data_IF_738358521683
#
_entry.id   IF_738358521683
#
_cell.length_a   1.000
_cell.length_b   1.000
_cell.length_c   1.000
_cell.angle_alpha   90.00
_cell.angle_beta   90.00
_cell.angle_gamma   90.00
#
_symmetry.space_group_name_H-M   'P 1'
#
loop_
_entity.id
_entity.type
_entity.pdbx_description
1 polymer ?
#
# COMPACT_ATOMS: atom_id res chain seq x y z
N UNK A 1 19.13 -32.43 -18.83
CA UNK A 1 17.97 -31.65 -19.67
C UNK A 1 17.01 -32.08 -19.35
N UNK A 2 16.31 -30.90 -18.36
CA UNK A 2 14.79 -30.79 -17.72
C UNK A 2 14.60 -29.18 -18.31
N UNK A 3 13.71 -29.06 -19.17
CA UNK A 3 13.16 -27.70 -19.18
C UNK A 3 12.20 -27.85 -18.29
N UNK A 4 12.72 -26.34 -17.51
CA UNK A 4 12.13 -25.60 -16.30
C UNK A 4 11.18 -24.47 -17.08
N UNK A 5 9.72 -24.66 -17.43
CA UNK A 5 8.57 -23.79 -17.92
C UNK A 5 8.83 -22.66 -17.64
N UNK A 6 9.09 -21.34 -18.63
CA UNK A 6 8.95 -20.11 -18.34
C UNK A 6 7.69 -19.89 -18.67
N UNK A 7 6.65 -20.07 -18.31
CA UNK A 7 5.56 -19.34 -18.69
C UNK A 7 5.21 -18.34 -17.05
N UNK A 8 5.07 -17.17 -17.76
CA UNK A 8 4.80 -16.21 -17.42
C UNK A 8 3.32 -15.97 -17.52
N UNK A 9 2.82 -16.40 -16.23
CA UNK A 9 0.79 -16.64 -15.78
C UNK A 9 0.57 -14.79 -16.28
N UNK A 10 0.85 -14.71 -17.51
CA UNK A 10 -0.80 -13.64 -17.73
C UNK A 10 -1.50 -14.32 -17.61
N UNK A 11 -2.61 -13.77 -17.11
CA UNK A 11 -4.04 -14.50 -16.41
C UNK A 11 -4.50 -14.85 -15.01
N UNK A 12 -4.43 -13.27 -14.32
CA UNK A 12 -5.57 -13.63 -13.29
C UNK A 12 -5.91 -12.05 -13.44
N UNK A 13 -6.99 -12.12 -14.42
CA UNK A 13 -8.35 -12.04 -14.23
C UNK A 13 -9.01 -10.75 -13.94
N UNK A 14 -9.59 -9.76 -14.66
CA UNK A 14 -10.49 -8.88 -14.15
C UNK A 14 -10.68 -8.75 -12.60
N UNK A 15 -10.09 -7.64 -12.24
CA UNK A 15 -9.82 -7.23 -10.65
C UNK A 15 -11.05 -6.03 -11.29
N UNK A 16 -12.59 -6.15 -10.74
CA UNK A 16 -13.24 -5.58 -10.72
C UNK A 16 -12.59 -4.49 -9.47
N UNK A 17 -13.15 -3.29 -10.05
CA UNK A 17 -11.90 -1.71 -9.43
C UNK A 17 -12.51 -1.96 -8.01
N UNK A 18 -12.03 -1.84 -6.98
CA UNK A 18 -12.19 -1.55 -5.22
C UNK A 18 -10.69 -0.67 -5.05
N UNK A 19 -10.55 -0.33 -3.59
CA UNK A 19 -9.97 1.20 -3.80
C UNK A 19 -8.69 1.53 -2.81
N UNK A 20 -7.98 3.10 -2.86
CA UNK A 20 -6.01 3.20 -2.20
C UNK A 20 -6.30 4.46 -1.78
N UNK A 21 -5.27 4.73 -1.26
CA UNK A 21 -5.35 6.02 -0.30
C UNK A 21 -5.91 7.69 -0.45
N UNK A 22 -6.37 8.28 -0.36
CA UNK A 22 -7.11 9.66 -0.98
C UNK A 22 -7.16 11.04 -0.21
N UNK A 23 -7.00 11.82 -1.19
CA UNK A 23 -6.70 13.20 -0.90
C UNK A 23 -7.75 14.12 0.09
N UNK A 24 -8.72 13.51 1.09
CA UNK A 24 -9.18 12.88 2.01
C UNK A 24 -7.90 13.27 3.68
N UNK A 25 -6.91 12.45 3.29
CA UNK A 25 -6.43 11.89 4.10
C UNK A 25 -5.29 12.14 4.24
N UNK A 26 -4.48 14.20 4.18
CA UNK A 26 -3.84 14.02 3.46
C UNK A 26 -1.89 13.58 4.26
N UNK A 27 -2.35 13.00 5.43
CA UNK A 27 -1.16 11.98 6.26
C UNK A 27 -1.00 11.00 6.87
N UNK A 28 -0.23 10.15 6.16
CA UNK A 28 -0.01 8.65 6.87
C UNK A 28 1.04 8.61 7.80
N UNK A 29 1.01 7.36 8.74
CA UNK A 29 2.14 7.01 9.91
C UNK A 29 2.11 5.64 9.17
N UNK A 30 3.55 4.70 9.27
CA UNK A 30 3.49 3.58 8.87
C UNK A 30 4.89 3.21 9.64
N UNK A 31 4.24 1.46 10.65
CA UNK A 31 4.92 0.84 10.88
C UNK A 31 5.79 0.03 10.05
N UNK A 32 6.92 -0.31 9.90
CA UNK A 32 7.22 -1.70 8.86
C UNK A 32 8.56 -2.15 9.62
N UNK A 33 9.45 -2.90 8.92
CA UNK A 33 10.32 -4.45 9.25
C UNK A 33 10.41 -5.13 8.23
N UNK A 34 11.38 -5.74 8.23
CA UNK A 34 11.91 -6.56 6.61
C UNK A 34 13.59 -6.78 6.92
N UNK A 35 14.25 -6.85 5.90
CA UNK A 35 15.61 -7.64 5.86
C UNK A 35 16.15 -6.46 4.98
N UNK A 36 17.42 -6.52 5.00
CA UNK A 36 18.52 -5.89 4.69
C UNK A 36 19.54 -6.70 3.98
N UNK A 37 20.22 -6.70 2.70
CA UNK A 37 21.00 -6.92 1.91
C UNK A 37 22.13 -6.10 1.58
N UNK A 38 23.15 -6.18 1.83
CA UNK A 38 24.45 -5.76 1.66
C UNK A 38 25.74 -6.20 0.51
N UNK A 39 25.87 -5.08 -0.56
CA UNK A 39 26.87 -5.45 -1.15
C UNK A 39 27.87 -4.37 -1.25
N UNK A 40 28.94 -4.84 -1.15
CA UNK A 40 30.47 -3.79 -1.16
C UNK A 40 31.98 -4.33 -1.45
N UNK A 41 33.00 -3.87 -0.63
CA UNK A 41 34.06 -4.23 -1.05
C UNK A 41 34.46 -5.16 -0.24
N UNK A 42 33.54 -6.01 0.78
CA UNK A 42 33.98 -6.99 1.43
C UNK A 42 33.10 -8.39 0.92
N UNK A 43 32.62 -7.97 -0.20
CA UNK A 43 31.98 -9.02 -1.01
C UNK A 43 30.58 -8.77 -0.40
N UNK A 44 29.05 -9.25 -1.21
CA UNK A 44 27.97 -9.73 -1.55
C UNK A 44 27.43 -9.12 -2.58
N UNK A 45 26.32 -9.32 -3.00
CA UNK A 45 25.39 -9.90 -3.90
C UNK A 45 23.70 -9.89 -3.75
N UNK A 46 23.07 -8.65 -3.97
CA UNK A 46 21.47 -9.05 -4.13
C UNK A 46 20.84 -10.08 -4.56
N UNK A 47 19.70 -10.68 -3.82
CA UNK A 47 19.38 -12.00 -3.70
C UNK A 47 19.95 -13.37 -3.78
N UNK A 48 21.00 -13.22 -2.91
CA UNK A 48 21.64 -14.01 -3.07
C UNK A 48 21.37 -14.69 -1.11
N UNK A 49 20.56 -15.72 -1.64
CA UNK A 49 19.88 -16.71 -0.18
C UNK A 49 20.46 -17.33 0.64
N UNK A 50 21.77 -17.57 0.44
CA UNK A 50 22.66 -18.66 1.04
C UNK A 50 23.46 -17.88 1.60
N UNK A 51 23.48 -15.82 2.01
CA UNK A 51 23.73 -15.50 3.12
C UNK A 51 22.73 -15.05 4.68
N UNK A 52 23.42 -14.76 5.59
CA UNK A 52 22.60 -14.50 6.43
C UNK A 52 22.19 -13.03 6.35
N UNK A 53 20.28 -13.00 6.27
CA UNK A 53 20.26 -11.68 6.23
C UNK A 53 19.89 -11.27 7.91
N UNK A 54 20.08 -10.17 7.51
CA UNK A 54 19.58 -9.12 9.12
C UNK A 54 18.62 -8.52 9.15
N UNK A 55 17.89 -8.10 9.91
CA UNK A 55 16.41 -7.42 9.72
C UNK A 55 16.64 -6.09 10.63
N UNK A 56 15.65 -5.94 9.95
CA UNK A 56 14.87 -4.05 10.72
C UNK A 56 13.57 -4.11 10.79
N UNK A 57 13.40 -2.66 12.12
CA UNK A 57 12.38 -2.17 12.27
C UNK A 57 12.58 -0.49 11.52
N UNK A 58 11.31 -0.23 11.00
CA UNK A 58 11.40 0.69 10.87
C UNK A 58 9.83 1.47 10.92
N UNK A 59 9.77 3.12 10.82
CA UNK A 59 8.37 3.69 9.69
C UNK A 59 8.63 4.46 9.21
N UNK A 60 7.57 5.07 8.71
CA UNK A 60 7.28 6.01 7.35
C UNK A 60 6.70 7.59 8.11
N UNK A 61 7.16 8.43 7.52
CA UNK A 61 5.79 9.47 7.64
C UNK A 61 5.70 10.13 6.36
N UNK A 62 4.43 9.71 5.70
CA UNK A 62 4.32 10.61 4.28
C UNK A 62 2.71 11.23 4.16
N UNK A 63 3.08 12.29 3.33
CA UNK A 63 2.45 13.08 2.79
C UNK A 63 1.81 13.43 2.02
N UNK A 64 0.47 13.10 1.61
CA UNK A 64 0.27 13.31 -0.06
C UNK A 64 0.22 14.89 -0.11
N UNK A 65 0.70 15.11 -1.55
CA UNK A 65 0.76 16.19 -2.10
C UNK A 65 -0.47 16.49 -3.24
N UNK A 66 -0.12 15.29 -4.59
CA UNK A 66 -1.09 15.12 -5.13
C UNK A 66 -1.38 14.16 -5.80
N UNK A 67 -2.54 13.47 -6.28
CA UNK A 67 -3.03 12.38 -6.87
C UNK A 67 -1.92 11.14 -7.22
N UNK A 68 -0.93 11.83 -7.47
CA UNK A 68 0.57 10.72 -8.34
C UNK A 68 1.34 11.11 -7.38
N UNK A 69 2.29 12.23 -6.28
CA UNK A 69 2.75 12.13 -5.40
C UNK A 69 2.91 12.58 -3.97
N UNK A 70 3.46 11.31 -3.60
CA UNK A 70 3.72 11.71 -2.03
C UNK A 70 5.03 12.18 -1.47
N UNK A 71 5.37 12.98 -0.34
CA UNK A 71 7.00 13.04 0.33
C UNK A 71 6.78 11.92 1.41
N UNK A 72 7.53 11.45 1.34
CA UNK A 72 7.72 10.26 2.68
C UNK A 72 9.06 10.56 3.48
N UNK A 73 9.20 10.97 4.29
CA UNK A 73 10.07 10.46 5.09
C UNK A 73 10.26 9.14 5.93
N UNK A 74 11.33 8.48 5.66
CA UNK A 74 11.41 6.71 5.87
C UNK A 74 12.16 6.58 7.02
N UNK A 75 12.40 5.95 8.00
CA UNK A 75 13.66 5.81 8.82
C UNK A 75 13.05 4.21 9.21
N UNK A 76 14.86 3.35 9.41
CA UNK A 76 14.94 1.98 9.56
C UNK A 76 16.29 2.28 10.43
N UNK A 77 16.10 1.04 11.40
CA UNK A 77 17.14 0.50 12.52
C UNK A 77 17.49 -0.74 12.38
N UNK A 78 18.02 -0.80 12.33
CA UNK A 78 18.29 -2.62 11.99
C UNK A 78 20.06 -2.89 12.19
N UNK A 79 20.59 -4.21 11.58
CA UNK A 79 21.71 -4.55 11.85
C UNK A 79 22.00 -4.78 9.95
N UNK A 80 23.13 -4.99 9.55
CA UNK A 80 23.59 -5.69 8.65
C UNK A 80 24.83 -6.36 8.53
N UNK A 81 25.14 -7.34 7.83
CA UNK A 81 26.83 -8.05 7.66
C UNK A 81 26.94 -8.89 6.72
N UNK A 82 28.02 -9.25 6.57
CA UNK A 82 28.41 -10.67 5.74
C UNK A 82 28.95 -11.47 6.41
N UNK A 83 28.88 -12.55 6.00
CA UNK A 83 29.78 -14.13 6.45
C UNK A 83 30.32 -14.64 5.30
N UNK A 84 31.21 -14.75 4.86
CA UNK A 84 31.89 -15.58 3.52
C UNK A 84 32.98 -16.54 4.46
N UNK A 85 33.48 -16.71 5.51
CA UNK A 85 34.34 -17.24 6.06
C UNK A 85 34.76 -16.64 7.49
N UNK A 86 34.95 -18.11 8.59
CA UNK A 86 35.60 -17.46 9.88
C UNK A 86 35.90 -16.34 10.55
N UNK A 87 37.18 -16.04 9.38
CA UNK A 87 37.80 -14.70 9.52
C UNK A 87 37.19 -13.37 8.95
N UNK A 88 36.77 -13.76 7.64
CA UNK A 88 36.06 -12.89 6.82
C UNK A 88 34.56 -12.39 7.28
N UNK A 89 34.15 -12.04 8.57
CA UNK A 89 33.07 -12.13 8.63
C UNK A 89 32.55 -10.50 9.01
N UNK A 90 31.72 -9.36 8.83
CA UNK A 90 31.17 -8.42 9.71
C UNK A 90 30.24 -8.15 10.32
N UNK A 91 29.74 -7.55 11.19
CA UNK A 91 28.32 -7.09 11.97
C UNK A 91 28.26 -6.22 11.72
N UNK A 92 27.69 -4.75 11.69
CA UNK A 92 27.21 -3.59 11.66
C UNK A 92 25.58 -3.08 12.13
N UNK A 93 25.60 -2.04 12.67
CA UNK A 93 24.09 -1.69 13.57
C UNK A 93 23.98 -0.22 12.19
N UNK A 94 22.83 -0.84 11.63
CA UNK A 94 22.47 0.76 10.76
C UNK A 94 21.79 1.40 11.29
N UNK A 95 21.43 2.57 11.11
CA UNK A 95 20.74 3.79 11.04
C UNK A 95 20.49 4.22 9.45
N UNK A 96 19.29 4.44 9.02
CA UNK A 96 18.72 4.73 7.82
C UNK A 96 17.88 6.13 8.28
N UNK A 97 18.01 7.09 7.37
CA UNK A 97 17.03 8.38 7.26
C UNK A 97 16.81 8.32 6.10
N UNK A 98 15.57 8.43 5.12
CA UNK A 98 15.79 8.91 3.78
C UNK A 98 14.57 10.03 3.49
N UNK A 99 14.56 11.10 2.65
CA UNK A 99 13.62 11.67 2.39
C UNK A 99 13.41 11.59 0.71
N UNK A 100 12.01 10.87 0.88
CA UNK A 100 11.71 10.30 -0.93
C UNK A 100 10.70 11.20 -1.55
N UNK A 101 10.29 11.52 -2.60
CA UNK A 101 9.41 11.84 -3.66
C UNK A 101 8.77 10.37 -3.59
N UNK A 102 7.30 9.75 -3.80
CA UNK A 102 6.89 9.05 -4.30
C UNK A 102 5.90 8.95 -5.37
N UNK A 103 5.85 8.08 -6.40
CA UNK A 103 4.73 8.55 -7.51
C UNK A 103 4.42 7.43 -7.56
N UNK A 104 2.91 7.60 -7.23
CA UNK A 104 1.58 6.50 -7.67
C UNK A 104 1.37 6.19 -8.88
N UNK A 105 1.32 5.37 -9.13
CA UNK A 105 1.12 5.24 -10.72
C UNK A 105 -0.72 5.59 -11.16
N UNK A 106 -1.47 5.03 -10.00
CA UNK A 106 -2.72 5.44 -10.56
C UNK A 106 -3.54 6.70 -9.53
N UNK A 107 -4.16 7.62 -10.36
CA UNK A 107 -4.68 8.65 -9.90
C UNK A 107 -5.87 8.81 -9.05
N UNK A 108 -6.56 7.04 -9.29
CA UNK A 108 -7.74 7.46 -8.72
C UNK A 108 -7.63 6.56 -7.00
N UNK A 109 -7.84 7.76 -6.42
CA UNK A 109 -8.12 7.47 -5.00
C UNK A 109 -9.01 6.71 -4.18
N UNK A 110 -9.32 5.38 -5.07
CA UNK A 110 -10.00 4.18 -5.04
C UNK A 110 -9.76 2.98 -6.30
N UNK A 111 -7.94 2.29 -5.41
CA UNK A 111 -7.68 1.30 -5.94
C UNK A 111 -7.21 0.49 -4.84
N UNK A 112 -7.46 -0.87 -4.41
CA UNK A 112 -7.24 -1.72 -3.61
C UNK A 112 -5.34 -1.66 -3.50
N UNK A 113 -4.94 -2.16 -4.85
CA UNK A 113 -3.39 -2.48 -5.49
C UNK A 113 -2.90 -0.58 -6.16
N UNK A 114 -2.09 -0.18 -4.89
CA UNK A 114 -1.40 1.08 -5.28
C UNK A 114 -0.20 1.14 -5.58
N UNK A 115 0.66 0.37 -7.16
CA UNK A 115 1.90 0.07 -7.04
C UNK A 115 2.43 1.62 -7.39
N UNK A 116 3.29 1.66 -6.67
CA UNK A 116 4.29 2.91 -6.81
C UNK A 116 5.94 2.98 -7.01
N UNK A 117 6.73 3.81 -7.50
CA UNK A 117 7.72 4.14 -6.96
C UNK A 117 8.23 5.45 -6.35
N UNK A 118 9.38 4.74 -5.70
CA UNK A 118 9.66 6.37 -4.82
C UNK A 118 11.67 6.74 -5.16
N UNK A 119 11.93 7.58 -4.97
CA UNK A 119 13.36 8.33 -5.44
C UNK A 119 13.38 9.10 -4.45
N UNK A 120 14.81 9.37 -3.73
CA UNK A 120 14.98 10.46 -2.80
C UNK A 120 16.86 10.62 -2.61
N UNK A 121 16.80 10.62 -0.93
CA UNK A 121 18.07 11.37 -0.62
C UNK A 121 18.14 10.87 1.06
N UNK A 122 19.06 10.72 1.53
CA UNK A 122 19.22 10.21 2.97
C UNK A 122 20.25 10.27 3.26
N UNK A 123 20.33 9.79 4.78
CA UNK A 123 21.46 9.88 5.83
C UNK A 123 21.57 8.80 5.83
N UNK A 124 23.32 7.27 6.03
CA UNK A 124 23.38 6.17 6.68
C UNK A 124 24.12 6.27 7.81
N UNK A 125 24.30 5.66 8.89
CA UNK A 125 24.98 5.54 9.74
C UNK A 125 25.41 3.87 10.05
N UNK A 126 26.69 3.88 10.36
CA UNK A 126 26.90 2.19 10.77
C UNK A 126 27.55 2.67 11.99
N UNK A 127 27.50 1.39 13.31
CA UNK A 127 28.48 1.48 14.07
C UNK A 127 28.43 0.11 13.92
N UNK A 128 30.23 -0.38 13.67
CA UNK A 128 30.55 -2.06 13.71
C UNK A 128 30.58 -2.00 15.18
N UNK A 129 29.93 -3.20 15.16
CA UNK A 129 29.80 -4.06 16.61
C UNK A 129 31.21 -4.57 17.21
N UNK A 130 32.69 -4.78 16.79
CA UNK A 130 33.17 -5.49 16.85
C UNK A 130 34.47 -4.35 17.31
N UNK A 131 34.18 -3.17 16.80
CA UNK A 131 35.10 -1.69 16.83
C UNK A 131 34.01 -0.63 17.02
N UNK A 132 34.78 -0.06 17.98
CA UNK A 132 33.42 1.22 18.74
C UNK A 132 34.01 2.12 17.52
N UNK A 133 33.61 2.15 16.25
CA UNK A 133 33.41 3.37 14.75
C UNK A 133 32.34 3.18 14.55
N UNK A 134 32.24 4.54 13.95
CA UNK A 134 30.73 4.91 13.40
C UNK A 134 30.90 6.27 12.48
N UNK A 135 30.64 5.36 11.53
CA UNK A 135 30.72 6.05 9.91
C UNK A 135 29.13 6.62 9.72
N UNK A 136 29.42 8.02 9.12
CA UNK A 136 28.35 8.77 8.89
C UNK A 136 28.36 8.56 7.16
N UNK A 137 27.51 8.49 6.55
CA UNK A 137 27.45 8.58 4.53
C UNK A 137 26.26 9.42 4.45
N UNK A 138 26.21 10.21 3.43
CA UNK A 138 24.88 10.15 2.26
C UNK A 138 24.51 8.89 1.35
N UNK A 139 22.96 8.97 1.68
CA UNK A 139 22.38 7.66 0.86
C UNK A 139 21.91 8.34 0.01
N UNK A 140 22.45 8.16 -1.33
CA UNK A 140 21.75 8.66 -2.57
C UNK A 140 22.48 8.48 -3.83
N UNK A 141 21.46 7.93 -4.84
CA UNK A 141 20.03 7.90 -4.21
C UNK A 141 19.65 6.86 -3.36
N UNK A 142 18.47 7.37 -3.07
CA UNK A 142 17.73 6.02 -2.46
C UNK A 142 16.68 5.87 -3.35
N UNK A 143 15.97 4.75 -4.32
CA UNK A 143 15.39 4.50 -4.94
C UNK A 143 14.43 3.29 -4.64
N UNK A 144 13.24 3.03 -4.98
CA UNK A 144 12.61 1.93 -4.47
C UNK A 144 11.12 1.66 -5.55
N UNK A 145 10.64 0.82 -5.45
CA UNK A 145 9.21 0.29 -5.95
C UNK A 145 8.48 -0.27 -4.70
N UNK A 146 7.26 -0.40 -4.96
CA UNK A 146 6.47 -1.28 -3.65
C UNK A 146 5.01 -1.37 -4.34
N UNK A 147 4.16 -1.48 -3.32
CA UNK A 147 2.44 -2.21 -3.69
C UNK A 147 2.37 -1.78 -2.45
N UNK A 148 1.02 -0.56 -2.40
CA UNK A 148 0.41 -0.65 -1.67
C UNK A 148 -0.80 -1.33 -1.68
N UNK A 149 -1.89 -2.00 -0.23
CA UNK A 149 -2.79 -3.05 -0.54
C UNK A 149 -3.61 -2.23 0.63
N UNK A 150 -4.44 -1.44 0.20
CA UNK A 150 -5.56 -0.94 0.77
C UNK A 150 -6.69 -2.27 1.54
N UNK A 151 -6.73 -2.07 2.68
CA UNK A 151 -7.72 -2.68 3.79
C UNK A 151 -8.55 -2.69 4.08
N UNK A 152 -8.49 -1.04 4.38
CA UNK A 152 -9.93 -0.40 4.66
C UNK A 152 -9.45 1.09 4.51
N UNK A 153 -10.52 2.14 5.04
CA UNK A 153 -10.27 3.79 4.18
C UNK A 153 -9.11 4.18 5.03
N UNK A 154 -8.51 3.80 6.35
CA UNK A 154 -7.47 3.89 7.03
C UNK A 154 -6.38 3.50 7.17
N UNK A 155 -6.44 1.89 7.17
CA UNK A 155 -5.31 1.22 7.10
C UNK A 155 -5.44 0.44 5.78
N UNK A 156 -3.66 0.34 5.24
CA UNK A 156 -3.28 -0.13 4.53
C UNK A 156 -2.11 -1.16 4.59
N UNK A 157 -2.02 -2.49 4.06
CA UNK A 157 -0.27 -3.12 4.25
C UNK A 157 0.54 -2.94 2.99
N UNK A 158 1.34 -2.58 2.86
CA UNK A 158 2.31 -2.35 1.85
C UNK A 158 3.74 -3.64 2.08
N UNK A 159 4.09 -3.60 0.87
CA UNK A 159 5.48 -4.16 0.32
C UNK A 159 6.48 -3.44 -0.08
N UNK A 160 7.14 -3.16 -0.15
CA UNK A 160 8.74 -2.08 -0.67
C UNK A 160 9.66 -2.51 -1.05
N UNK A 161 10.70 -2.58 -1.76
CA UNK A 161 11.90 -2.91 -2.16
C UNK A 161 12.38 -1.74 -2.09
N UNK A 162 13.71 -1.53 -1.57
CA UNK A 162 14.68 -0.26 -2.02
C UNK A 162 15.85 -0.39 -1.99
N UNK A 163 16.60 0.09 -2.53
CA UNK A 163 17.90 0.05 -3.15
C UNK A 163 18.59 1.37 -2.75
N UNK A 164 19.72 1.22 -2.02
CA UNK A 164 20.26 2.54 -1.37
C UNK A 164 22.00 2.66 -1.60
N UNK A 165 22.30 3.72 -2.31
CA UNK A 165 23.72 3.83 -2.57
C UNK A 165 24.60 4.54 -1.38
N UNK A 166 25.71 4.72 -0.97
CA UNK A 166 26.04 5.58 -0.21
C UNK A 166 27.51 6.26 -0.77
N UNK A 167 27.62 7.42 -0.86
CA UNK A 167 28.45 8.11 -1.39
C UNK A 167 30.16 8.66 -0.27
N UNK A 168 29.89 7.82 0.85
CA UNK A 168 31.17 7.92 1.52
C UNK A 168 31.88 6.05 1.32
N UNK A 169 33.07 5.91 1.22
CA UNK A 169 33.98 4.91 1.37
C UNK A 169 34.72 4.99 2.40
N UNK A 170 33.85 4.43 3.67
CA UNK A 170 34.72 4.33 4.92
C UNK A 170 34.41 3.46 5.74
N UNK A 171 32.97 2.20 4.96
CA UNK A 171 32.56 1.52 6.36
C UNK A 171 33.85 0.39 6.75
N UNK A 172 34.56 0.43 6.44
CA UNK A 172 36.09 -1.13 6.11
C UNK A 172 37.32 -0.75 6.36
N UNK A 173 37.71 0.54 6.61
CA UNK A 173 39.56 0.24 6.72
C UNK A 173 40.14 -0.24 5.68
N UNK A 174 39.81 -0.12 4.30
CA UNK A 174 40.74 -0.66 2.78
C UNK A 174 39.67 0.42 1.54
N UNK A 175 40.67 1.27 1.59
CA UNK A 175 40.38 2.29 0.53
C UNK A 175 40.51 1.50 -1.12
N UNK A 176 39.47 0.44 -1.25
CA UNK A 176 39.75 -0.13 -2.93
C UNK A 176 38.52 0.46 -3.63
N UNK A 177 37.73 1.45 -3.20
CA UNK A 177 37.15 2.75 -4.22
C UNK A 177 35.83 2.27 -4.85
N UNK A 178 35.10 1.37 -4.31
CA UNK A 178 33.80 1.62 -4.15
C UNK A 178 32.67 1.61 -3.25
N UNK A 179 31.52 2.22 -3.70
CA UNK A 179 30.89 2.82 -2.68
C UNK A 179 29.56 1.65 -2.49
N UNK A 180 29.18 1.54 -1.31
CA UNK A 180 28.37 0.20 -0.77
C UNK A 180 27.24 0.46 -1.20
N UNK A 181 26.51 -0.26 -0.63
CA UNK A 181 25.13 -0.48 -1.96
C UNK A 181 24.32 -1.35 -0.75
N UNK A 182 22.73 -1.20 -0.77
CA UNK A 182 22.01 -1.36 0.18
C UNK A 182 20.69 -2.22 -0.38
N UNK A 183 20.07 -3.29 0.17
CA UNK A 183 18.67 -3.64 -0.19
C UNK A 183 18.10 -3.68 0.26
N UNK A 184 16.74 -3.32 0.92
CA UNK A 184 15.75 -3.29 2.06
C UNK A 184 14.66 -4.07 1.16
N UNK A 185 14.51 -5.25 1.58
CA UNK A 185 12.95 -6.27 1.63
C UNK A 185 11.90 -5.42 2.52
N UNK A 186 10.99 -4.97 2.52
CA UNK A 186 9.92 -3.95 3.57
C UNK A 186 8.71 -4.57 3.50
N UNK A 187 8.34 -4.59 4.29
CA UNK A 187 6.84 -4.92 4.60
C UNK A 187 6.02 -4.24 5.46
N UNK A 188 5.28 -3.40 5.61
CA UNK A 188 4.70 -2.59 7.00
C UNK A 188 2.97 -2.57 6.64
N UNK A 189 2.30 -1.59 7.74
CA UNK A 189 1.23 -1.42 8.14
C UNK A 189 1.28 0.07 7.81
N UNK A 190 0.51 1.11 7.18
CA UNK A 190 -0.07 1.89 7.21
C UNK A 190 -1.14 2.46 7.02
N UNK A 191 -1.35 3.60 8.57
CA UNK A 191 -2.30 4.09 9.15
C UNK A 191 -2.62 5.55 8.47
N UNK A 192 -3.57 5.60 8.01
CA UNK A 192 -4.06 7.40 7.21
C UNK A 192 -4.73 7.87 8.07
N UNK A 193 -4.55 9.02 7.94
CA UNK A 193 -5.56 9.91 9.15
C UNK A 193 -5.61 11.67 8.15
N UNK A 194 -6.03 12.78 9.08
CA UNK A 194 -6.32 14.29 8.57
C UNK A 194 -7.74 14.01 7.67
N UNK A 195 -8.37 13.34 7.61
CA UNK A 195 -9.61 12.80 6.95
C UNK A 195 -9.99 14.40 6.92
N UNK A 196 -10.96 14.78 6.02
CA UNK A 196 -11.82 15.95 6.41
C UNK A 196 -13.70 15.18 7.22
N UNK A 197 -14.28 15.87 7.38
CA UNK A 197 -15.26 15.33 8.47
C UNK A 197 -16.18 14.34 7.72
N UNK A 198 -16.98 13.14 8.45
CA UNK A 198 -17.00 12.22 7.73
C UNK A 198 -18.10 11.73 9.27
N UNK A 199 -19.80 12.24 8.92
CA UNK A 199 -20.53 12.26 9.51
C UNK A 199 -21.09 10.74 10.28
N UNK A 200 -21.35 10.02 9.83
CA UNK A 200 -21.43 8.65 9.67
C UNK A 200 -20.43 7.55 9.59
N UNK A 201 -19.57 7.99 9.66
CA UNK A 201 -17.95 6.79 9.55
C UNK A 201 -18.15 5.97 8.58
N UNK A 202 -18.11 5.88 7.52
CA UNK A 202 -19.03 4.84 6.82
C UNK A 202 -17.43 4.77 5.86
N UNK A 203 -16.36 6.19 6.32
CA UNK A 203 -15.03 6.21 5.60
C UNK A 203 -15.23 6.43 4.31
N UNK A 204 -16.41 7.94 3.69
CA UNK A 204 -16.39 8.40 3.03
C UNK A 204 -16.29 9.99 3.77
N UNK A 205 -15.76 10.86 3.06
CA UNK A 205 -15.94 12.25 3.76
C UNK A 205 -17.56 12.81 3.33
N UNK A 206 -17.77 13.62 4.59
CA UNK A 206 -19.08 14.36 4.10
C UNK A 206 -19.13 14.72 2.37
N UNK A 207 -18.38 15.17 2.06
CA UNK A 207 -17.64 16.24 0.35
C UNK A 207 -18.47 15.35 -0.41
N UNK A 208 -17.85 14.06 -0.76
CA UNK A 208 -17.94 12.69 -1.42
C UNK A 208 -18.82 11.70 -1.15
N UNK A 209 -19.78 11.72 0.04
CA UNK A 209 -20.53 10.94 0.23
C UNK A 209 -21.93 11.50 -0.22
N UNK A 210 -22.96 11.10 -0.66
CA UNK A 210 -24.50 10.62 -1.30
C UNK A 210 -24.92 11.39 -0.12
N UNK A 211 -25.00 10.35 0.84
CA UNK A 211 -25.33 10.07 2.36
C UNK A 211 -25.12 10.49 3.05
N UNK A 212 -24.61 11.92 3.54
CA UNK A 212 -23.78 11.97 4.46
C UNK A 212 -24.40 11.44 6.08
N UNK A 213 -25.06 11.19 6.32
CA UNK A 213 -25.48 10.71 7.69
C UNK A 213 -25.92 9.35 7.64
N UNK A 214 -26.30 9.47 6.82
CA UNK A 214 -26.44 7.67 6.93
C UNK A 214 -25.50 6.33 6.34
N UNK A 215 -24.82 5.72 6.87
CA UNK A 215 -23.92 4.87 6.41
C UNK A 215 -24.00 4.08 5.35
N UNK A 216 -23.45 3.96 4.82
CA UNK A 216 -23.85 3.19 3.20
C UNK A 216 -21.95 2.49 2.56
N UNK A 217 -22.76 1.62 1.59
CA UNK A 217 -21.33 0.66 1.04
C UNK A 217 -20.49 1.94 0.00
N UNK A 218 -19.16 1.95 0.34
CA UNK A 218 -18.59 2.67 -1.34
C UNK A 218 -19.18 2.80 -2.63
N UNK A 219 -19.62 1.05 -2.93
CA UNK A 219 -20.21 0.96 -4.18
C UNK A 219 -21.45 2.13 -4.99
N UNK A 220 -22.29 2.28 -3.26
CA UNK A 220 -23.27 3.78 -3.63
C UNK A 220 -23.03 4.61 -2.95
N UNK A 221 -21.91 5.20 -2.97
CA UNK A 221 -21.18 6.49 -2.79
C UNK A 221 -21.68 6.64 -1.20
N UNK A 222 -21.28 5.87 -0.11
CA UNK A 222 -22.42 6.03 1.14
C UNK A 222 -23.89 5.69 1.23
N UNK A 223 -24.55 5.58 0.54
CA UNK A 223 -25.77 5.65 0.62
C UNK A 223 -26.22 3.79 1.01
N UNK A 224 -27.10 3.83 1.76
CA UNK A 224 -27.66 2.36 1.75
C UNK A 224 -28.30 1.68 0.83
N UNK A 225 -28.08 0.45 0.50
CA UNK A 225 -29.44 0.00 -0.16
C UNK A 225 -29.78 -1.23 0.75
N UNK A 226 -31.13 -1.21 1.43
CA UNK A 226 -31.51 -1.86 2.70
C UNK A 226 -31.95 -3.15 2.05
N UNK A 227 -32.52 -3.55 1.06
CA UNK A 227 -32.50 -4.47 0.14
C UNK A 227 -31.87 -5.55 -0.72
N UNK A 228 -30.96 -4.76 -0.95
CA UNK A 228 -29.96 -5.49 -1.70
C UNK A 228 -30.50 -5.37 -3.18
N UNK A 229 -31.47 -4.60 -3.86
CA UNK A 229 -31.89 -4.74 -5.30
C UNK A 229 -31.21 -4.06 -5.99
N UNK A 230 -30.31 -3.01 -5.85
CA UNK A 230 -29.16 -2.46 -6.66
C UNK A 230 -29.46 -0.80 -6.86
N UNK A 231 -30.64 -0.55 -6.21
CA UNK A 231 -31.12 0.62 -6.17
C UNK A 231 -30.96 1.35 -5.08
N UNK A 232 -30.52 2.31 -4.53
CA UNK A 232 -29.99 3.17 -3.25
C UNK A 232 -30.97 3.29 -2.37
N UNK A 233 -31.53 3.20 -1.49
CA UNK A 233 -33.00 3.82 -0.49
C UNK A 233 -33.51 4.89 -1.09
N UNK A 234 -32.65 6.04 -1.08
CA UNK A 234 -32.94 7.26 -1.67
C UNK A 234 -33.79 7.77 -2.88
N UNK A 235 -33.46 6.48 -3.63
CA UNK A 235 -33.93 6.50 -5.13
C UNK A 235 -35.17 5.08 -5.24
N UNK A 236 -34.88 4.49 -4.47
CA UNK A 236 -35.95 2.98 -4.70
C UNK A 236 -37.31 3.51 -3.90
N UNK A 237 -38.38 2.97 -4.29
CA UNK A 237 -39.92 3.31 -3.87
C UNK A 237 -40.37 2.57 -2.87
N UNK A 238 -39.23 1.42 -3.13
CA UNK A 238 -39.45 0.26 -1.96
C UNK A 238 -38.65 -0.28 -1.38
N UNK A 239 -38.07 0.82 -0.50
CA UNK A 239 -36.82 0.58 0.10
C UNK A 239 -36.37 -0.50 1.03
N UNK A 240 -37.18 -1.08 1.43
CA UNK A 240 -37.29 -2.52 2.23
C UNK A 240 -37.53 -3.85 1.68
N UNK A 241 -38.14 -3.84 0.07
CA UNK A 241 -39.04 -4.65 -0.20
C UNK A 241 -38.34 -5.44 -1.84
N UNK A 242 -37.55 -5.87 -2.30
CA UNK A 242 -36.80 -5.74 -2.99
C UNK A 242 -37.53 -6.43 -4.10
N UNK A 243 -37.16 -5.15 -5.27
CA UNK A 243 -37.85 -5.08 -6.55
C UNK A 243 -36.96 -5.05 -7.77
N UNK A 244 -37.54 -4.71 -8.86
CA UNK A 244 -36.86 -4.65 -10.44
C UNK A 244 -36.70 -3.39 -10.67
N UNK A 245 -35.53 -2.87 -11.33
CA UNK A 245 -35.30 -1.27 -12.15
C UNK A 245 -36.60 -0.77 -12.83
N UNK A 246 -37.75 -1.61 -13.26
CA UNK A 246 -38.42 -1.14 -14.33
C UNK A 246 -39.64 -0.50 -13.08
N UNK A 247 -39.54 -0.78 -12.14
CA UNK A 247 -40.79 -0.09 -10.91
C UNK A 247 -39.82 0.50 -9.67
N UNK A 248 -38.94 0.95 -9.94
CA UNK A 248 -37.91 1.95 -9.47
C UNK A 248 -37.55 1.20 -7.96
N UNK A 249 -37.48 -0.69 -8.01
CA UNK A 249 -37.03 -1.22 -6.47
C UNK A 249 -38.46 -1.27 -6.24
N UNK A 250 -39.67 -1.38 -6.66
CA UNK A 250 -41.01 -1.95 -6.39
C UNK A 250 -41.23 -3.31 -6.47
N UNK A 251 -41.43 -4.59 -5.97
CA UNK A 251 -41.55 -5.44 -6.72
C UNK A 251 -42.81 -5.89 -8.05
N UNK A 252 -42.88 -6.68 -8.83
CA UNK A 252 -43.79 -7.60 -9.33
C UNK A 252 -43.53 -8.90 -9.47
N UNK A 253 -44.55 -9.43 -8.66
CA UNK A 253 -44.17 -10.76 -8.23
C UNK A 253 -44.35 -12.00 -9.22
N UNK A 254 -45.50 -11.48 -10.07
CA UNK A 254 -46.05 -12.52 -11.05
C UNK A 254 -45.34 -12.25 -12.28
N UNK A 255 -44.94 -11.01 -12.35
CA UNK A 255 -43.83 -10.34 -13.64
C UNK A 255 -44.69 -10.51 -14.86
N UNK A 256 -46.34 -9.76 -14.08
CA UNK A 256 -47.02 -8.94 -15.48
C UNK A 256 -46.81 -7.76 -16.07
N UNK A 257 -46.27 -7.28 -15.58
CA UNK A 257 -45.73 -5.72 -15.24
C UNK A 257 -46.55 -4.93 -15.15
N UNK A 258 -47.34 -4.97 -14.48
CA UNK A 258 -47.95 -4.09 -13.04
C UNK A 258 -47.31 -4.45 -11.40
N UNK A 259 -46.55 -3.66 -11.04
CA UNK A 259 -46.25 -3.31 -9.95
C UNK A 259 -47.17 -3.75 -8.57
N UNK A 260 -46.66 -5.11 -7.72
CA UNK A 260 -47.69 -5.40 -6.73
C UNK A 260 -48.11 -3.88 -5.71
N UNK A 261 -48.01 -3.06 -5.61
CA UNK A 261 -49.01 -1.97 -5.27
C UNK A 261 -49.82 -1.46 -5.73
N UNK A 262 -50.29 -1.47 -7.63
CA UNK A 262 -50.66 -1.52 -8.21
C UNK A 262 -51.85 -2.85 -8.58
N UNK A 263 -50.86 -3.77 -8.33
CA UNK A 263 -52.00 -4.73 -8.84
C UNK A 263 -52.81 -5.11 -8.09
N UNK A 264 -54.12 -5.35 -8.40
CA UNK A 264 -55.23 -6.01 -7.44
C UNK A 264 -55.21 -7.70 -6.99
N UNK A 265 -54.27 -8.08 -7.88
CA UNK A 265 -53.83 -9.61 -7.57
C UNK A 265 -52.42 -10.02 -8.11
N UNK A 266 -51.63 -9.52 -6.66
CA UNK A 266 -50.16 -9.25 -6.88
C UNK A 266 -49.16 -10.78 -7.05
N UNK A 267 -49.91 -12.05 -6.87
CA UNK A 267 -49.44 -13.20 -6.67
C UNK A 267 -50.29 -13.85 -8.21
N UNK A 268 -51.15 -13.11 -9.14
CA UNK A 268 -51.85 -14.16 -9.97
C UNK A 268 -51.37 -13.06 -11.51
N UNK A 269 -50.62 -13.63 -12.49
CA UNK A 269 -50.32 -13.12 -13.39
C UNK A 269 -52.24 -12.48 -14.57
N UNK A 270 -51.76 -11.31 -14.57
CA UNK A 270 -52.79 -10.38 -15.56
C UNK A 270 -52.66 -11.36 -16.99
N UNK A 271 -53.75 -11.21 -17.02
CA UNK A 271 -54.39 -11.67 -18.77
C UNK A 271 -53.99 -10.44 -19.77
#
# INVERSE_FOLDING_TARGET
MKQIFLALVFLVASITIVYSQSSDRKWAISLNGGAEQYSGDFGGGFYNFDQAYYGFLGGQVARHLTPHFDAVLQGSYGEIGHVENSANRFRAKMLQITLNARYNFFKNEEQILDPYVLGGIGFMQHSNMNVTNVVNSAALPNLGAGLNVRITPYLSAYAQESFTYTTGDNIEFASNGRNDSYLQHTIGLTFSFGGTKDTDGDGISDSKDDCPEVAGPLDFKGCPDTDGDGIVDRADSCPTVKGVEQFIGCPDTDGDGIADSEDVCPDVKGL
#
